data_IF_100008119115
#
_entry.id   IF_100008119115
#
_cell.length_a   1.000
_cell.length_b   1.000
_cell.length_c   1.000
_cell.angle_alpha   90.00
_cell.angle_beta   90.00
_cell.angle_gamma   90.00
#
_symmetry.space_group_name_H-M   'P 1'
#
loop_
_entity.id
_entity.type
_entity.pdbx_description
1 polymer ?
#
# COMPACT_ATOMS: atom_id res chain seq x y z
N UNK A 1 -26.83 25.80 -14.53
CA UNK A 1 -27.11 24.40 -14.32
C UNK A 1 -25.94 23.19 -14.83
N UNK A 2 -26.04 23.28 -16.25
CA UNK A 2 -25.10 22.70 -17.17
C UNK A 2 -23.62 21.91 -16.05
N UNK A 3 -23.09 23.22 -15.36
CA UNK A 3 -21.58 22.94 -14.36
C UNK A 3 -21.69 22.12 -13.14
N UNK A 4 -22.85 22.10 -12.09
CA UNK A 4 -23.36 21.17 -11.23
C UNK A 4 -23.15 20.08 -11.51
N UNK A 5 -24.29 19.58 -13.24
CA UNK A 5 -24.57 18.21 -13.42
C UNK A 5 -22.80 17.56 -13.95
N UNK A 6 -21.89 18.75 -14.19
CA UNK A 6 -21.28 18.03 -14.68
C UNK A 6 -19.85 17.57 -13.85
N UNK A 7 -19.74 18.54 -12.67
CA UNK A 7 -19.40 18.34 -11.70
C UNK A 7 -19.41 17.18 -10.98
N UNK A 8 -20.59 17.08 -10.58
CA UNK A 8 -21.56 15.37 -10.38
C UNK A 8 -21.34 14.30 -11.32
N UNK A 9 -21.08 14.47 -12.27
CA UNK A 9 -20.62 13.11 -13.04
C UNK A 9 -19.03 12.50 -12.56
N UNK A 10 -18.22 13.98 -12.36
CA UNK A 10 -17.03 13.70 -12.11
C UNK A 10 -16.63 12.89 -10.83
N UNK A 11 -17.66 13.73 -9.57
CA UNK A 11 -17.36 12.85 -8.25
C UNK A 11 -17.98 11.55 -8.60
N UNK A 12 -18.99 11.29 -9.26
CA UNK A 12 -19.55 9.65 -8.73
C UNK A 12 -18.33 8.88 -10.46
N UNK A 13 -18.13 9.46 -11.09
CA UNK A 13 -16.45 9.04 -11.76
C UNK A 13 -15.60 8.43 -11.12
N UNK A 14 -15.01 9.39 -10.11
CA UNK A 14 -13.88 9.13 -9.19
C UNK A 14 -14.29 7.90 -8.03
N UNK A 15 -15.54 8.50 -7.51
CA UNK A 15 -15.93 7.57 -6.72
C UNK A 15 -16.08 5.84 -7.13
N UNK A 16 -16.53 5.64 -8.22
CA UNK A 16 -16.97 4.31 -9.16
C UNK A 16 -15.39 3.87 -8.71
N UNK A 17 -14.21 4.51 -9.85
CA UNK A 17 -12.66 4.31 -9.98
C UNK A 17 -12.29 4.09 -8.92
N UNK A 18 -12.63 4.45 -7.27
CA UNK A 18 -12.16 4.12 -6.68
C UNK A 18 -12.13 2.90 -5.80
N UNK A 19 -13.64 2.34 -6.17
CA UNK A 19 -14.26 1.32 -5.89
C UNK A 19 -13.80 0.37 -6.41
N UNK A 20 -13.72 0.56 -7.77
CA UNK A 20 -13.15 -0.43 -8.50
C UNK A 20 -11.46 -1.08 -8.10
N UNK A 21 -10.79 -0.46 -7.87
CA UNK A 21 -9.64 -0.23 -7.81
C UNK A 21 -9.44 -1.02 -6.34
N UNK A 22 -10.17 -0.35 -5.45
CA UNK A 22 -10.29 -1.20 -4.17
C UNK A 22 -10.92 -2.83 -4.44
N UNK A 23 -11.97 -2.96 -5.32
CA UNK A 23 -12.44 -4.03 -5.33
C UNK A 23 -11.42 -5.42 -6.01
N UNK A 24 -10.63 -4.17 -6.98
CA UNK A 24 -9.57 -5.46 -8.04
C UNK A 24 -8.40 -5.64 -6.54
N UNK A 25 -7.97 -4.66 -5.83
CA UNK A 25 -7.31 -4.77 -5.01
C UNK A 25 -7.12 -6.34 -4.43
N UNK A 26 -8.69 -6.31 -3.19
CA UNK A 26 -9.50 -7.40 -2.96
C UNK A 26 -9.11 -8.80 -3.41
N UNK A 27 -9.94 -8.71 -4.49
CA UNK A 27 -9.89 -9.59 -5.88
C UNK A 27 -8.44 -10.18 -6.20
N UNK A 28 -7.40 -9.86 -6.62
CA UNK A 28 -6.20 -9.91 -6.60
C UNK A 28 -5.62 -10.87 -5.23
N UNK A 29 -5.98 -10.33 -4.63
CA UNK A 29 -5.10 -10.56 -3.35
C UNK A 29 -5.64 -12.08 -2.88
N UNK A 30 -7.36 -12.51 -3.11
CA UNK A 30 -7.56 -13.61 -2.78
C UNK A 30 -6.79 -14.54 -4.23
N UNK A 31 -7.16 -14.00 -5.45
CA UNK A 31 -6.12 -15.20 -6.13
C UNK A 31 -5.36 -15.47 -5.77
N UNK A 32 -4.33 -14.34 -5.34
CA UNK A 32 -2.67 -14.56 -4.80
C UNK A 32 -3.06 -15.68 -3.87
N UNK A 33 -3.82 -15.73 -3.10
CA UNK A 33 -4.14 -16.71 -2.15
C UNK A 33 -4.33 -18.14 -2.51
N UNK A 34 -5.03 -18.43 -3.46
CA UNK A 34 -4.92 -19.37 -4.61
C UNK A 34 -3.72 -20.06 -4.91
N UNK A 35 -3.04 -19.08 -5.53
CA UNK A 35 -1.89 -20.09 -5.93
C UNK A 35 -0.78 -20.06 -4.76
N UNK A 36 -0.54 -18.97 -3.84
CA UNK A 36 0.40 -19.11 -3.06
C UNK A 36 0.19 -20.17 -1.90
N UNK A 37 -1.04 -20.46 -1.63
CA UNK A 37 -1.65 -21.61 -0.87
C UNK A 37 -1.38 -22.69 -1.24
N UNK A 38 -1.61 -23.00 -2.27
CA UNK A 38 -1.14 -24.29 -2.85
C UNK A 38 0.32 -24.58 -3.23
N UNK A 39 1.09 -23.68 -3.75
CA UNK A 39 2.96 -23.60 -3.49
C UNK A 39 3.11 -23.96 -2.18
N UNK A 40 2.67 -22.80 -1.35
CA UNK A 40 2.98 -22.73 0.15
C UNK A 40 2.81 -24.44 1.00
N UNK A 41 1.15 -25.47 0.19
CA UNK A 41 0.89 -26.49 1.01
C UNK A 41 1.73 -27.62 0.64
N UNK A 42 2.59 -27.91 -0.97
CA UNK A 42 3.50 -28.38 -1.26
C UNK A 42 5.21 -27.96 -0.44
N UNK A 43 4.87 -26.77 -0.70
CA UNK A 43 6.67 -26.48 -0.04
C UNK A 43 6.73 -27.20 1.18
N UNK A 44 5.50 -26.82 2.29
CA UNK A 44 5.74 -27.28 3.68
C UNK A 44 5.72 -29.00 3.98
N UNK A 45 4.79 -29.31 2.94
CA UNK A 45 4.95 -30.76 3.07
C UNK A 45 6.41 -31.26 2.46
N UNK A 46 6.84 -30.50 1.72
CA UNK A 46 8.18 -31.48 1.33
C UNK A 46 9.51 -30.86 2.36
N UNK A 47 9.27 -29.66 2.65
CA UNK A 47 10.47 -29.32 4.06
C UNK A 47 10.51 -30.55 5.03
N UNK A 48 9.09 -30.63 5.55
CA UNK A 48 8.49 -31.42 6.53
C UNK A 48 9.46 -33.09 6.45
N UNK A 49 9.31 -33.16 5.25
CA UNK A 49 9.47 -34.50 5.18
C UNK A 49 10.66 -34.68 4.94
N UNK A 50 11.48 -33.59 3.93
CA UNK A 50 12.89 -33.34 4.10
C UNK A 50 13.51 -33.16 5.63
N UNK A 51 12.91 -32.68 6.46
CA UNK A 51 13.54 -32.11 7.76
C UNK A 51 13.20 -33.25 8.59
N UNK A 52 12.26 -34.10 8.63
CA UNK A 52 12.37 -35.42 9.34
C UNK A 52 12.94 -36.92 9.06
N UNK A 53 13.27 -36.61 7.70
CA UNK A 53 14.29 -37.84 6.89
C UNK A 53 15.90 -37.49 7.18
N UNK A 54 16.20 -36.66 6.86
CA UNK A 54 17.44 -35.81 6.94
C UNK A 54 17.85 -35.18 8.34
N UNK A 55 16.81 -35.69 9.49
CA UNK A 55 17.04 -35.06 10.92
C UNK A 55 17.66 -33.48 11.05
N UNK A 56 17.05 -33.07 10.13
CA UNK A 56 18.10 -31.05 10.10
C UNK A 56 16.46 -30.31 10.26
N UNK A 57 16.34 -29.81 11.43
CA UNK A 57 15.33 -28.61 11.72
C UNK A 57 15.26 -27.56 11.29
N UNK A 58 16.73 -27.23 10.58
CA UNK A 58 16.79 -25.77 9.72
C UNK A 58 15.75 -26.12 8.54
N UNK A 59 15.47 -27.11 7.97
CA UNK A 59 14.32 -27.04 6.66
C UNK A 59 13.33 -26.73 7.25
N UNK A 60 12.76 -26.03 8.29
CA UNK A 60 11.73 -25.13 8.64
C UNK A 60 11.76 -23.86 8.52
N UNK A 61 12.74 -22.89 8.69
CA UNK A 61 13.47 -22.18 8.51
C UNK A 61 12.32 -21.17 7.42
N UNK A 62 12.60 -21.54 6.41
CA UNK A 62 11.70 -20.55 5.19
C UNK A 62 10.21 -21.06 5.50
N UNK A 63 9.32 -21.77 6.53
CA UNK A 63 8.05 -22.19 6.55
C UNK A 63 7.73 -20.82 7.56
N UNK A 64 8.44 -20.66 8.36
CA UNK A 64 7.79 -19.37 9.12
C UNK A 64 7.75 -18.25 8.74
N UNK A 65 8.82 -17.59 7.47
CA UNK A 65 8.39 -16.50 7.11
C UNK A 65 7.44 -16.03 5.81
N UNK A 66 7.18 -17.85 5.17
CA UNK A 66 6.34 -17.87 4.07
C UNK A 66 5.02 -17.95 5.02
N UNK A 67 4.68 -18.31 6.28
CA UNK A 67 3.36 -18.70 6.75
C UNK A 67 2.69 -17.02 7.41
N UNK A 68 3.83 -16.32 7.48
CA UNK A 68 3.88 -14.75 8.01
C UNK A 68 3.11 -14.23 7.03
N UNK A 69 3.71 -14.48 5.59
CA UNK A 69 3.47 -13.62 4.32
C UNK A 69 1.80 -14.00 3.82
N UNK A 70 1.38 -15.52 4.28
CA UNK A 70 0.22 -16.46 3.85
C UNK A 70 -1.05 -15.84 4.93
N UNK A 71 -0.72 -15.25 6.00
CA UNK A 71 -1.54 -14.82 6.72
C UNK A 71 -1.93 -13.62 7.07
N UNK A 72 -1.10 -12.96 6.50
CA UNK A 72 -1.25 -11.39 5.91
C UNK A 72 -2.00 -11.34 5.16
N UNK A 73 -1.59 -11.97 3.80
CA UNK A 73 -2.65 -11.98 2.81
C UNK A 73 -4.10 -12.14 2.65
N UNK A 74 -3.79 -13.59 3.83
CA UNK A 74 -5.39 -13.73 4.30
C UNK A 74 -6.55 -12.85 4.97
N UNK A 75 -5.94 -12.20 6.09
CA UNK A 75 -6.59 -11.22 6.48
C UNK A 75 -6.30 -9.90 5.71
N UNK A 76 -5.76 -9.26 4.55
CA UNK A 76 -5.87 -8.65 3.73
C UNK A 76 -7.13 -8.89 2.59
N UNK A 77 -7.19 -10.07 2.32
CA UNK A 77 -8.16 -10.78 1.16
C UNK A 77 -9.54 -10.93 2.07
N UNK A 78 -9.47 -11.70 2.77
CA UNK A 78 -11.10 -11.82 3.62
C UNK A 78 -10.91 -11.36 5.15
N UNK A 79 -10.45 -10.68 5.79
CA UNK A 79 -10.23 -10.35 7.05
C UNK A 79 -10.27 -8.92 6.98
N UNK A 80 -9.85 -8.46 8.44
CA UNK A 80 -10.35 -7.43 8.11
C UNK A 80 -9.13 -5.84 8.22
N UNK A 81 -8.38 -6.21 7.75
CA UNK A 81 -6.85 -5.29 7.47
C UNK A 81 -7.27 -4.23 6.50
N UNK A 82 -7.83 -4.39 5.59
CA UNK A 82 -7.81 -3.48 5.03
C UNK A 82 -9.11 -2.26 5.49
N UNK A 83 -9.90 -2.90 6.28
CA UNK A 83 -11.20 -2.06 7.40
C UNK A 83 -10.12 -1.00 8.52
N UNK A 84 -9.05 -2.24 9.10
CA UNK A 84 -8.39 -1.01 10.01
C UNK A 84 -7.04 -0.29 9.87
N UNK A 85 -6.79 -0.48 8.31
CA UNK A 85 -5.84 0.39 7.22
C UNK A 85 -6.60 1.61 6.81
N UNK A 86 -7.68 1.22 6.66
CA UNK A 86 -8.99 2.39 6.38
C UNK A 86 -8.71 3.86 7.80
N UNK A 87 -9.41 2.88 9.02
CA UNK A 87 -9.78 3.55 9.97
C UNK A 87 -8.31 4.71 10.66
N UNK A 88 -7.02 3.67 10.33
CA UNK A 88 -5.60 4.22 10.65
C UNK A 88 -5.44 5.31 9.67
N UNK A 89 -6.08 5.39 8.64
CA UNK A 89 -5.83 6.37 7.70
C UNK A 89 -6.90 7.70 8.19
N UNK A 90 -7.73 7.35 8.23
CA UNK A 90 -8.85 8.52 8.78
C UNK A 90 -8.38 9.20 10.11
N UNK A 91 -7.57 8.25 11.22
CA UNK A 91 -7.30 8.84 12.17
C UNK A 91 -5.38 9.84 11.91
N UNK A 92 -5.12 9.17 11.17
CA UNK A 92 -3.70 10.33 10.19
C UNK A 92 -4.54 11.40 9.82
N UNK A 93 -5.45 11.57 9.52
CA UNK A 93 -5.96 12.86 8.59
C UNK A 93 -6.08 13.60 9.45
N UNK A 94 -6.96 13.40 10.60
CA UNK A 94 -7.75 13.96 11.23
C UNK A 94 -7.22 14.36 12.95
N UNK A 95 -6.21 13.33 13.32
CA UNK A 95 -5.54 13.58 14.64
C UNK A 95 -3.89 13.89 14.20
N UNK A 96 -3.34 13.30 13.26
CA UNK A 96 -1.92 13.33 12.88
C UNK A 96 -1.24 14.04 11.69
N UNK A 97 -2.61 14.62 11.46
CA UNK A 97 -2.30 15.69 10.03
C UNK A 97 -0.70 16.32 9.69
N UNK A 98 0.38 16.85 10.67
CA UNK A 98 1.43 16.86 10.21
C UNK A 98 2.65 15.87 10.22
N UNK A 99 1.95 15.03 10.05
CA UNK A 99 2.38 13.44 8.89
C UNK A 99 2.21 13.37 8.09
N UNK A 100 1.31 14.30 7.70
CA UNK A 100 0.82 14.58 6.21
C UNK A 100 1.12 15.58 5.36
N UNK A 101 1.69 16.38 5.98
CA UNK A 101 1.55 18.09 6.05
C UNK A 101 2.89 17.98 5.00
N UNK A 102 3.19 19.09 3.92
CA UNK A 102 4.05 19.20 3.01
C UNK A 102 5.28 19.54 3.96
N UNK A 103 6.52 19.23 3.84
CA UNK A 103 7.80 19.98 4.60
C UNK A 103 7.53 21.36 3.70
N UNK A 104 8.20 22.47 4.63
CA UNK A 104 8.14 23.89 4.29
C UNK A 104 6.33 24.17 3.87
N UNK A 105 5.50 23.34 3.66
CA UNK A 105 4.22 23.91 3.43
C UNK A 105 4.04 24.23 2.07
N UNK A 106 3.16 24.09 1.61
CA UNK A 106 2.48 24.36 -0.02
C UNK A 106 3.81 25.48 -0.44
N UNK A 107 3.74 24.90 -1.94
CA UNK A 107 5.08 25.83 -2.82
C UNK A 107 3.66 27.09 -3.09
N UNK A 108 4.93 28.52 -2.21
CA UNK A 108 4.09 29.90 -2.78
C UNK A 108 4.73 30.36 -3.58
N UNK A 109 4.13 31.23 -4.40
CA UNK A 109 4.99 32.65 -5.47
C UNK A 109 6.00 32.83 -4.84
N UNK A 110 6.26 33.38 -3.76
CA UNK A 110 7.29 34.32 -2.96
C UNK A 110 8.40 33.07 -3.36
N UNK A 111 7.88 31.80 -2.56
CA UNK A 111 9.33 30.68 -2.41
C UNK A 111 10.09 30.54 -3.31
N UNK A 112 8.98 30.12 -4.83
CA UNK A 112 9.53 29.92 -6.11
C UNK A 112 10.54 31.51 -6.58
N UNK A 113 9.74 32.67 -6.56
CA UNK A 113 10.81 33.90 -6.83
C UNK A 113 11.40 34.19 -5.61
N UNK A 114 12.01 33.87 -4.73
CA UNK A 114 13.59 33.76 -3.72
C UNK A 114 14.74 32.83 -4.12
N UNK A 115 13.91 31.38 -4.58
CA UNK A 115 14.46 30.44 -4.92
C UNK A 115 15.32 30.72 -6.33
N UNK A 116 14.37 31.27 -7.36
CA UNK A 116 14.97 31.53 -8.95
C UNK A 116 15.52 32.96 -8.88
N UNK A 117 15.68 33.84 -7.84
CA UNK A 117 16.65 34.97 -7.33
C UNK A 117 17.38 34.71 -6.79
N UNK A 118 17.77 33.66 -5.94
CA UNK A 118 18.90 32.60 -5.65
C UNK A 118 19.76 32.11 -6.43
N UNK A 119 18.85 31.47 -7.47
CA UNK A 119 19.35 30.66 -8.30
C UNK A 119 20.31 31.71 -9.52
N UNK A 120 19.55 32.64 -9.88
CA UNK A 120 20.41 33.83 -10.78
C UNK A 120 21.60 34.67 -10.13
N UNK A 121 21.30 34.44 -8.95
CA UNK A 121 22.87 34.87 -8.16
C UNK A 121 23.79 34.33 -8.60
N UNK A 122 23.62 32.52 -7.91
CA UNK A 122 24.83 31.91 -7.87
C UNK A 122 25.49 31.82 -9.35
N UNK A 123 24.47 32.28 -10.40
CA UNK A 123 25.22 32.19 -11.99
C UNK A 123 25.88 33.11 -12.33
N UNK A 124 25.52 34.54 -11.37
CA UNK A 124 26.48 36.13 -11.85
C UNK A 124 28.28 35.93 -10.71
N UNK A 125 28.11 34.89 -9.63
CA UNK A 125 29.34 34.83 -9.32
C UNK A 125 30.25 33.84 -9.40
N UNK A 126 30.54 33.29 -10.60
CA UNK A 126 31.18 32.12 -11.13
C UNK A 126 31.06 32.50 -12.58
#
# INVERSE_FOLDING_TARGET
MNSRLQLERQLLMQNQMRERQMAMQVAWTREFLNYFGAFFGLAAVGLTVGAIKRKKPGLFLPIVPLSFVLAYQYDMGYGSLLQRMKGEAEHILDAENALVEMPKGPLTYDGIEKARRAQSTFFIEK
#
